data_IF_168775688257
#
_entry.id   IF_168775688257
#
_cell.length_a   1.000
_cell.length_b   1.000
_cell.length_c   1.000
_cell.angle_alpha   90.00
_cell.angle_beta   90.00
_cell.angle_gamma   90.00
#
_symmetry.space_group_name_H-M   'P 1'
#
loop_
_entity.id
_entity.type
_entity.pdbx_description
1 polymer ?
#
# COMPACT_ATOMS: atom_id res chain seq x y z
N UNK A 1 16.57 -26.69 -30.58
CA UNK A 1 15.41 -26.48 -30.93
C UNK A 1 15.07 -25.07 -30.79
N UNK A 2 14.12 -24.50 -31.32
CA UNK A 2 13.51 -22.89 -31.57
C UNK A 2 13.12 -22.25 -30.41
N UNK A 3 13.73 -21.12 -30.01
CA UNK A 3 13.61 -19.77 -29.27
C UNK A 3 11.84 -19.62 -30.06
N UNK A 4 10.72 -20.70 -29.62
CA UNK A 4 9.56 -19.63 -29.68
C UNK A 4 9.35 -18.34 -29.26
N UNK A 5 8.94 -17.49 -30.04
CA UNK A 5 8.65 -16.05 -29.34
C UNK A 5 7.98 -16.07 -27.98
N UNK A 6 8.88 -15.83 -26.49
CA UNK A 6 8.42 -15.38 -25.71
C UNK A 6 6.98 -14.85 -25.29
N UNK A 7 6.57 -13.87 -26.53
CA UNK A 7 5.25 -13.00 -26.57
C UNK A 7 4.32 -14.21 -27.01
N UNK A 8 4.45 -15.09 -27.78
CA UNK A 8 3.97 -16.57 -28.71
C UNK A 8 2.88 -17.07 -26.55
N UNK A 9 4.39 -17.33 -26.18
CA UNK A 9 3.96 -17.80 -25.13
C UNK A 9 3.02 -17.31 -24.06
N UNK A 10 3.36 -16.22 -23.80
CA UNK A 10 2.58 -15.41 -23.22
C UNK A 10 0.73 -15.27 -23.62
N UNK A 11 0.77 -14.64 -24.61
CA UNK A 11 -0.35 -14.96 -25.10
C UNK A 11 -1.22 -15.90 -25.27
N UNK A 12 -0.72 -17.08 -25.70
CA UNK A 12 -1.27 -18.58 -25.23
C UNK A 12 -2.01 -18.70 -23.86
N UNK A 13 -0.87 -18.17 -22.98
CA UNK A 13 -1.01 -18.58 -21.54
C UNK A 13 -2.15 -17.39 -20.89
N UNK A 14 -2.32 -16.33 -21.68
CA UNK A 14 -3.62 -15.08 -21.31
C UNK A 14 -4.23 -16.37 -22.08
N UNK A 15 -4.99 -16.69 -22.96
CA UNK A 15 -6.03 -17.38 -23.97
C UNK A 15 -6.63 -18.33 -22.81
N UNK A 16 -5.80 -19.43 -21.80
CA UNK A 16 -6.00 -20.12 -20.91
C UNK A 16 -6.65 -19.66 -19.38
N UNK A 17 -5.48 -18.82 -19.18
CA UNK A 17 -6.03 -17.79 -18.03
C UNK A 17 -7.70 -17.45 -18.05
N UNK A 18 -8.07 -16.57 -19.22
CA UNK A 18 -9.36 -16.35 -19.86
C UNK A 18 -10.52 -17.29 -18.96
N UNK A 19 -10.03 -18.68 -19.37
CA UNK A 19 -11.19 -20.01 -18.67
C UNK A 19 -11.67 -19.77 -17.45
N UNK A 20 -10.69 -19.06 -16.55
CA UNK A 20 -11.03 -19.08 -15.10
C UNK A 20 -12.36 -18.18 -14.79
N UNK A 21 -12.67 -17.09 -15.55
CA UNK A 21 -14.11 -16.32 -15.49
C UNK A 21 -13.41 -15.44 -13.99
N UNK A 22 -12.88 -14.85 -13.62
CA UNK A 22 -11.99 -13.92 -12.35
C UNK A 22 -13.00 -12.98 -12.89
N UNK A 23 -13.13 -12.25 -11.30
CA UNK A 23 -14.33 -10.84 -11.46
C UNK A 23 -12.88 -9.77 -12.07
N UNK A 24 -11.72 -9.83 -11.98
CA UNK A 24 -10.83 -8.54 -12.22
C UNK A 24 -10.79 -9.16 -13.79
N UNK A 25 -10.57 -7.63 -14.88
CA UNK A 25 -10.18 -7.61 -15.80
C UNK A 25 -8.91 -8.77 -16.53
N UNK A 26 -8.98 -10.02 -17.19
CA UNK A 26 -7.85 -10.70 -17.72
C UNK A 26 -8.22 -10.45 -19.13
N UNK A 27 -8.44 -9.43 -19.64
CA UNK A 27 -8.45 -9.39 -21.41
C UNK A 27 -6.97 -9.09 -22.29
N UNK A 28 -6.50 -8.38 -21.63
CA UNK A 28 -5.25 -7.70 -21.97
C UNK A 28 -3.80 -8.09 -21.12
N UNK A 29 -2.72 -8.19 -21.63
CA UNK A 29 -1.18 -8.62 -20.92
C UNK A 29 -1.56 -7.41 -19.55
N UNK A 30 -1.67 -6.04 -19.64
CA UNK A 30 -1.98 -5.52 -18.82
C UNK A 30 -2.39 -5.42 -17.54
N UNK A 31 -3.84 -6.12 -17.95
CA UNK A 31 -4.94 -5.84 -16.62
C UNK A 31 -3.83 -7.14 -15.64
N UNK A 32 -2.70 -8.15 -16.44
CA UNK A 32 -2.07 -9.13 -15.50
C UNK A 32 -1.29 -8.48 -14.68
N UNK A 33 -0.50 -7.67 -14.86
CA UNK A 33 0.91 -7.08 -14.57
C UNK A 33 0.06 -6.22 -13.27
N UNK A 34 -0.72 -6.08 -12.70
CA UNK A 34 -1.40 -5.58 -11.31
C UNK A 34 -1.18 -6.58 -10.78
N UNK A 35 -1.31 -8.03 -10.51
CA UNK A 35 -0.91 -9.19 -9.70
C UNK A 35 -2.50 -9.76 -9.55
N UNK A 36 -3.02 -8.40 -9.24
CA UNK A 36 -4.61 -8.86 -9.08
C UNK A 36 -5.24 -10.37 -9.29
N UNK A 37 -5.36 -10.47 -10.59
CA UNK A 37 -6.04 -11.35 -12.01
C UNK A 37 -5.42 -12.81 -11.02
N UNK A 38 -4.06 -12.87 -11.19
CA UNK A 38 -3.19 -13.97 -11.14
C UNK A 38 -3.32 -14.36 -9.63
N UNK A 39 -3.24 -13.35 -8.63
CA UNK A 39 -3.97 -14.09 -7.27
C UNK A 39 -5.28 -14.63 -6.98
N UNK A 40 -6.17 -13.95 -7.99
CA UNK A 40 -7.41 -14.39 -7.89
C UNK A 40 -7.90 -16.11 -8.28
N UNK A 41 -7.35 -16.11 -9.71
CA UNK A 41 -6.84 -17.51 -10.43
C UNK A 41 -5.90 -18.72 -9.64
N UNK A 42 -5.22 -18.16 -8.48
CA UNK A 42 -4.36 -19.05 -7.97
C UNK A 42 -5.41 -19.21 -6.61
N UNK A 43 -5.97 -18.26 -5.73
CA UNK A 43 -7.30 -18.83 -5.15
C UNK A 43 -8.02 -19.73 -5.85
N UNK A 44 -8.67 -19.62 -6.71
CA UNK A 44 -9.58 -20.56 -7.61
C UNK A 44 -8.98 -22.57 -7.65
N UNK A 45 -7.34 -22.39 -8.11
CA UNK A 45 -6.62 -23.13 -8.00
C UNK A 45 -6.35 -24.20 -6.82
N UNK A 46 -6.24 -23.59 -5.91
CA UNK A 46 -6.49 -24.02 -4.77
C UNK A 46 -6.61 -23.29 -3.41
N UNK A 47 -7.55 -23.23 -3.01
CA UNK A 47 -8.09 -22.18 -2.17
C UNK A 47 -7.86 -22.39 -0.49
N UNK A 48 -7.36 -23.88 -0.52
CA UNK A 48 -6.45 -24.35 0.75
C UNK A 48 -4.99 -23.39 1.47
N UNK A 49 -4.44 -23.23 0.09
CA UNK A 49 -3.07 -23.18 0.43
C UNK A 49 -3.57 -21.05 -0.43
N UNK A 50 -4.05 -20.98 -1.04
CA UNK A 50 -4.38 -19.42 -1.36
C UNK A 50 -5.69 -19.12 -0.81
N UNK A 51 -5.61 -19.31 0.43
CA UNK A 51 -7.08 -18.75 1.43
C UNK A 51 -7.47 -16.85 0.80
N UNK A 52 -8.63 -16.83 1.34
CA UNK A 52 -8.61 -15.57 1.60
C UNK A 52 -8.20 -14.71 2.47
N UNK A 53 -7.31 -14.81 3.09
CA UNK A 53 -6.78 -13.89 3.85
C UNK A 53 -5.23 -13.55 3.11
N UNK A 54 -5.03 -14.85 2.57
CA UNK A 54 -3.69 -14.52 1.74
C UNK A 54 -4.34 -13.56 0.13
N UNK A 55 -5.51 -13.69 0.01
CA UNK A 55 -5.71 -12.15 -1.27
C UNK A 55 -6.13 -11.31 -0.77
N UNK A 56 -6.71 -11.18 0.51
CA UNK A 56 -6.28 -9.64 1.18
C UNK A 56 -5.25 -9.11 1.23
N UNK A 57 -4.10 -9.42 1.18
CA UNK A 57 -2.69 -8.83 1.17
C UNK A 57 -2.33 -8.42 -0.18
N UNK A 58 -3.37 -8.85 -1.14
CA UNK A 58 -2.96 -8.42 -2.59
C UNK A 58 -3.94 -6.68 -2.34
N UNK A 59 -3.14 -5.55 -3.28
CA UNK A 59 -4.52 -4.82 -3.22
C UNK A 59 -4.62 -4.34 -4.55
N UNK A 60 -6.18 -4.20 -4.41
CA UNK A 60 -6.86 -3.93 -5.81
C UNK A 60 -6.30 -2.88 -6.26
N UNK A 61 -6.19 -1.61 -5.45
CA UNK A 61 -6.54 -0.21 -6.06
C UNK A 61 -4.96 -0.15 -6.66
N UNK A 62 -4.31 -0.39 -8.00
CA UNK A 62 -3.08 -0.37 -8.20
C UNK A 62 -3.30 0.82 -9.33
N UNK A 63 -3.77 1.26 -9.77
CA UNK A 63 -3.97 2.43 -10.98
C UNK A 63 -2.27 1.78 -11.67
N UNK A 64 -1.85 2.94 -12.35
CA UNK A 64 -0.76 3.25 -12.61
C UNK A 64 0.35 2.57 -11.90
N UNK A 65 0.02 2.61 -10.42
CA UNK A 65 1.15 2.50 -10.13
C UNK A 65 2.14 1.15 -9.59
N UNK A 66 3.23 1.44 -10.71
CA UNK A 66 4.42 -0.05 -11.19
C UNK A 66 4.75 -0.30 -9.38
N UNK A 67 5.10 0.41 -8.32
CA UNK A 67 5.50 -0.29 -6.95
C UNK A 67 4.28 -1.48 -6.45
N UNK A 68 3.59 -0.45 -6.62
CA UNK A 68 2.18 -1.23 -5.91
C UNK A 68 1.86 -2.52 -6.43
N UNK A 69 1.85 -2.67 -7.91
CA UNK A 69 2.09 -3.43 -8.65
C UNK A 69 3.45 -4.92 -8.39
N UNK A 70 4.74 -4.22 -8.41
CA UNK A 70 5.91 -5.54 -8.23
C UNK A 70 5.45 -5.57 -7.23
N UNK A 71 5.06 -5.19 -6.38
CA UNK A 71 5.00 -5.29 -4.26
C UNK A 71 3.45 -6.60 -4.25
N UNK A 72 2.89 -6.60 -5.17
CA UNK A 72 1.51 -7.63 -5.36
C UNK A 72 2.32 -8.97 -5.86
N UNK A 73 2.80 -8.70 -7.33
CA UNK A 73 3.82 -9.87 -8.40
C UNK A 73 4.54 -10.80 -7.24
N UNK A 74 5.54 -9.71 -6.41
CA UNK A 74 6.30 -10.45 -5.25
C UNK A 74 5.87 -11.45 -5.06
N UNK A 75 4.50 -10.58 -3.89
CA UNK A 75 3.78 -11.73 -3.01
C UNK A 75 3.38 -13.05 -3.98
N UNK A 76 2.19 -12.87 -5.11
CA UNK A 76 2.42 -13.87 -6.01
C UNK A 76 3.11 -14.90 -6.05
N UNK A 77 4.40 -14.73 -6.42
CA UNK A 77 5.79 -14.77 -6.91
C UNK A 77 6.21 -15.84 -5.57
N UNK A 78 6.09 -15.10 -4.34
CA UNK A 78 6.40 -16.17 -3.44
C UNK A 78 5.51 -16.96 -3.09
N UNK A 79 4.36 -16.96 -2.90
CA UNK A 79 3.33 -17.96 -2.58
C UNK A 79 3.29 -18.84 -3.47
N UNK A 80 3.72 -18.53 -4.91
CA UNK A 80 3.83 -19.49 -6.09
C UNK A 80 4.83 -20.89 -5.65
N UNK A 81 5.98 -19.73 -5.44
CA UNK A 81 7.16 -20.98 -5.25
C UNK A 81 6.80 -21.56 -4.12
N UNK A 82 6.76 -21.24 -2.46
CA UNK A 82 6.36 -21.82 -1.38
C UNK A 82 5.53 -22.94 -1.50
N UNK A 83 4.30 -22.81 -2.15
CA UNK A 83 3.47 -23.88 -2.74
C UNK A 83 4.50 -24.56 -3.96
N UNK A 84 4.78 -24.48 -4.73
CA UNK A 84 5.71 -25.67 -5.46
C UNK A 84 7.05 -26.59 -4.27
N UNK A 85 7.43 -25.56 -3.81
CA UNK A 85 8.22 -26.40 -2.90
C UNK A 85 7.29 -27.35 -1.43
N UNK A 86 6.67 -26.77 -0.68
CA UNK A 86 6.26 -27.06 -0.15
C UNK A 86 5.25 -27.95 -0.38
N UNK A 87 4.13 -27.91 -1.25
CA UNK A 87 3.09 -28.47 -1.20
C UNK A 87 3.45 -29.59 -2.87
N UNK A 88 4.04 -28.83 -3.76
CA UNK A 88 4.36 -29.72 -4.99
C UNK A 88 5.71 -30.73 -4.61
N UNK A 89 6.54 -30.17 -3.33
CA UNK A 89 7.67 -30.73 -3.86
C UNK A 89 8.80 -30.86 -4.78
N UNK A 90 8.02 -29.67 -5.76
CA UNK A 90 9.43 -29.49 -6.58
C UNK A 90 10.12 -28.42 -6.32
N UNK A 91 11.26 -28.40 -6.80
CA UNK A 91 12.23 -27.23 -6.28
C UNK A 91 12.20 -26.17 -7.97
N UNK A 92 11.20 -25.17 -8.18
CA UNK A 92 11.79 -24.15 -9.08
C UNK A 92 13.12 -23.79 -9.53
N UNK A 93 13.44 -24.50 -11.04
CA UNK A 93 14.70 -23.54 -11.52
C UNK A 93 14.99 -22.25 -11.64
N UNK A 94 16.07 -21.62 -11.14
CA UNK A 94 16.27 -20.67 -11.47
C UNK A 94 15.84 -19.57 -12.79
N UNK A 95 15.81 -20.41 -13.53
CA UNK A 95 15.78 -19.90 -15.18
C UNK A 95 14.69 -19.39 -15.15
N UNK A 96 13.49 -20.38 -14.63
CA UNK A 96 12.14 -20.13 -14.61
C UNK A 96 11.46 -19.01 -13.40
N UNK A 97 12.54 -18.78 -13.01
CA UNK A 97 11.87 -17.38 -11.92
C UNK A 97 11.52 -16.50 -12.63
N UNK A 98 10.40 -15.33 -12.15
CA UNK A 98 10.10 -14.59 -13.49
C UNK A 98 10.60 -13.25 -13.18
N UNK A 99 11.56 -11.93 -13.36
CA UNK A 99 11.90 -10.62 -13.06
C UNK A 99 10.15 -9.93 -12.54
N UNK A 100 10.07 -10.19 -11.44
CA UNK A 100 8.61 -8.96 -11.06
C UNK A 100 8.90 -7.67 -11.12
N UNK A 101 10.13 -7.39 -11.32
CA UNK A 101 10.60 -5.23 -11.73
C UNK A 101 9.51 -4.97 -12.60
N UNK A 102 10.58 -6.40 -13.65
CA UNK A 102 10.53 -5.71 -15.28
C UNK A 102 8.92 -6.23 -15.58
N UNK A 103 8.07 -6.73 -14.99
CA UNK A 103 6.86 -7.33 -14.96
C UNK A 103 6.02 -6.04 -14.99
N UNK A 104 5.96 -5.53 -13.38
CA UNK A 104 5.50 -4.02 -13.10
C UNK A 104 5.97 -2.99 -13.42
N UNK A 105 6.86 -2.59 -13.82
CA UNK A 105 7.49 -1.71 -14.69
C UNK A 105 7.52 -1.48 -15.95
N UNK A 106 7.89 -2.68 -16.97
CA UNK A 106 7.73 -2.29 -18.30
C UNK A 106 6.86 -3.18 -19.04
N UNK A 107 6.21 -3.82 -18.20
CA UNK A 107 4.86 -4.94 -18.65
C UNK A 107 5.32 -5.72 -19.20
N UNK A 108 6.92 -6.48 -19.05
CA UNK A 108 7.57 -7.34 -20.22
C UNK A 108 6.52 -8.25 -20.57
N UNK A 109 6.48 -8.93 -21.59
CA UNK A 109 5.25 -10.55 -21.92
C UNK A 109 6.15 -11.69 -21.55
N UNK A 110 7.56 -11.33 -22.13
CA UNK A 110 8.61 -12.67 -21.22
C UNK A 110 8.46 -13.06 -20.05
N UNK A 111 8.83 -12.05 -18.88
CA UNK A 111 9.04 -12.09 -17.68
C UNK A 111 7.05 -12.62 -17.59
N UNK A 112 5.99 -11.95 -17.71
CA UNK A 112 4.83 -12.10 -17.29
C UNK A 112 4.47 -13.76 -17.96
N UNK A 113 5.54 -13.92 -19.18
CA UNK A 113 4.77 -15.74 -19.54
C UNK A 113 5.56 -16.87 -18.41
N UNK A 114 6.91 -16.09 -17.90
CA UNK A 114 7.15 -17.18 -16.77
C UNK A 114 6.44 -17.12 -15.92
N UNK A 115 5.94 -16.18 -15.05
CA UNK A 115 4.89 -16.36 -13.65
C UNK A 115 3.96 -17.01 -14.47
N UNK A 116 2.95 -16.95 -15.36
CA UNK A 116 1.91 -17.42 -16.00
C UNK A 116 2.48 -18.91 -16.39
N UNK A 117 3.47 -19.63 -16.42
CA UNK A 117 3.87 -20.64 -16.77
C UNK A 117 4.05 -21.89 -15.40
N UNK A 118 4.70 -20.56 -14.65
CA UNK A 118 4.79 -21.37 -12.89
C UNK A 118 2.86 -21.48 -12.46
N UNK A 119 2.51 -20.52 -12.92
CA UNK A 119 0.55 -20.53 -11.79
C UNK A 119 0.43 -21.91 -12.91
N UNK A 120 0.28 -22.26 -14.47
CA UNK A 120 0.11 -23.24 -15.18
C UNK A 120 0.54 -25.02 -13.97
N UNK A 121 1.53 -24.32 -14.10
CA UNK A 121 2.10 -25.72 -13.02
C UNK A 121 1.53 -25.58 -11.81
N UNK A 122 1.44 -25.14 -11.25
CA UNK A 122 0.67 -25.38 -9.41
C UNK A 122 -0.97 -25.63 -10.41
N UNK A 123 -1.41 -25.36 -11.12
CA UNK A 123 -3.19 -26.21 -11.76
C UNK A 123 -2.87 -27.06 -11.96
N UNK A 124 -1.45 -27.83 -12.88
CA UNK A 124 -1.79 -29.02 -13.52
C UNK A 124 -1.42 -30.53 -12.09
N UNK A 125 -0.39 -29.73 -11.29
CA UNK A 125 -0.28 -30.10 -10.44
C UNK A 125 -1.32 -30.36 -8.62
N UNK A 126 -1.84 -29.62 -9.12
CA UNK A 126 -2.77 -29.30 -7.55
C UNK A 126 -4.02 -30.83 -7.49
N UNK A 127 -4.78 -30.92 -6.69
CA UNK A 127 -5.56 -31.91 -6.16
C UNK A 127 -6.32 -32.14 -7.58
N UNK A 128 -7.12 -30.91 -7.83
CA UNK A 128 -7.86 -30.56 -8.89
C UNK A 128 -7.45 -31.08 -11.03
N UNK A 129 -6.39 -30.69 -10.39
CA UNK A 129 -5.89 -31.26 -12.43
C UNK A 129 -6.39 -31.37 -13.21
N UNK A 130 -7.00 -32.78 -13.04
CA UNK A 130 -8.10 -33.42 -13.66
C UNK A 130 -8.90 -32.55 -14.63
N UNK A 131 -10.00 -31.30 -13.99
CA UNK A 131 -10.58 -30.18 -14.61
C UNK A 131 -9.62 -29.18 -15.24
N UNK A 132 -8.75 -28.99 -14.46
CA UNK A 132 -7.86 -27.58 -15.16
C UNK A 132 -7.18 -28.16 -16.76
N UNK A 133 -6.87 -29.82 -16.95
CA UNK A 133 -6.12 -30.38 -17.92
C UNK A 133 -7.66 -30.62 -18.76
N UNK A 134 -8.66 -31.11 -18.33
CA UNK A 134 -10.03 -30.82 -19.46
C UNK A 134 -9.94 -29.85 -19.93
N UNK A 135 -10.31 -28.33 -18.91
CA UNK A 135 -10.43 -27.19 -19.58
C UNK A 135 -8.94 -26.76 -20.68
N UNK A 136 -7.83 -26.99 -20.44
CA UNK A 136 -6.75 -26.84 -21.16
C UNK A 136 -7.23 -27.78 -22.95
N UNK A 137 -8.15 -29.15 -23.01
CA UNK A 137 -8.36 -29.56 -23.71
C UNK A 137 -9.40 -29.34 -24.41
N UNK A 138 -10.25 -28.27 -24.36
CA UNK A 138 -10.81 -27.26 -24.83
C UNK A 138 -10.71 -25.91 -25.98
N UNK A 139 -9.59 -25.79 -25.61
CA UNK A 139 -8.64 -24.28 -26.25
C UNK A 139 -7.98 -25.36 -27.72
N UNK A 140 -7.89 -23.79 -28.27
CA UNK A 140 -7.46 -24.29 -29.88
C UNK A 140 -6.38 -24.38 -29.68
N UNK A 141 -5.87 -25.64 -30.42
CA UNK A 141 -4.88 -26.74 -31.22
C UNK A 141 -3.68 -25.82 -30.93
N UNK A 142 -3.70 -24.54 -31.40
CA UNK A 142 -2.36 -24.21 -31.70
C UNK A 142 -1.87 -23.30 -29.77
N UNK A 143 -3.17 -22.74 -29.41
CA UNK A 143 -3.02 -22.63 -28.05
C UNK A 143 -2.37 -24.21 -26.83
N UNK A 144 -2.88 -25.20 -27.34
CA UNK A 144 -3.12 -26.68 -26.66
C UNK A 144 -1.21 -26.43 -26.77
N UNK A 145 -0.68 -26.90 -28.19
CA UNK A 145 0.31 -26.89 -27.84
C UNK A 145 1.47 -26.42 -27.40
N UNK A 146 1.08 -24.94 -26.88
CA UNK A 146 2.25 -23.78 -26.72
C UNK A 146 2.17 -24.30 -24.98
N UNK A 147 0.55 -24.35 -24.30
CA UNK A 147 0.50 -24.95 -22.86
C UNK A 147 1.40 -26.41 -22.81
N UNK A 148 1.15 -27.27 -23.76
CA UNK A 148 1.73 -28.65 -23.49
C UNK A 148 3.49 -28.39 -23.43
N UNK A 149 4.06 -27.75 -23.99
CA UNK A 149 5.49 -27.31 -24.01
C UNK A 149 5.61 -26.38 -23.04
N UNK A 150 5.17 -25.73 -22.84
CA UNK A 150 5.34 -25.03 -20.95
C UNK A 150 5.19 -26.24 -19.89
N UNK A 151 4.24 -26.72 -20.29
CA UNK A 151 4.48 -28.13 -18.98
C UNK A 151 5.89 -29.08 -19.36
N UNK A 152 5.89 -29.53 -20.52
CA UNK A 152 6.89 -30.34 -21.01
C UNK A 152 8.11 -29.75 -19.96
N UNK A 153 8.36 -28.32 -20.62
CA UNK A 153 9.67 -27.15 -19.95
C UNK A 153 9.73 -27.66 -18.31
N UNK A 154 8.22 -27.64 -17.39
CA UNK A 154 8.64 -27.43 -16.18
C UNK A 154 8.66 -28.79 -15.39
N UNK A 155 8.23 -30.32 -16.17
CA UNK A 155 8.75 -31.53 -15.96
C UNK A 155 9.97 -32.26 -16.26
N UNK A 156 11.20 -31.77 -17.12
CA UNK A 156 11.83 -32.28 -17.63
C UNK A 156 13.18 -32.92 -16.74
N UNK A 157 13.53 -32.93 -16.00
CA UNK A 157 14.46 -32.86 -14.86
C UNK A 157 14.50 -33.60 -13.80
N UNK A 158 13.83 -34.95 -13.55
CA UNK A 158 13.91 -35.95 -12.58
C UNK A 158 14.26 -37.35 -12.81
N UNK A 159 14.62 -37.73 -14.14
CA UNK A 159 15.53 -38.78 -14.64
C UNK A 159 17.01 -38.52 -15.40
N UNK A 160 17.90 -38.75 -14.38
CA UNK A 160 19.26 -38.95 -14.50
C UNK A 160 20.43 -39.85 -13.16
N UNK A 161 19.97 -41.08 -13.30
CA UNK A 161 20.37 -41.92 -12.46
C UNK A 161 20.63 -43.16 -12.79
N UNK A 162 22.27 -43.75 -13.01
CA UNK A 162 22.80 -44.68 -12.50
C UNK A 162 22.18 -45.94 -13.36
N UNK A 163 22.61 -46.29 -14.32
CA UNK A 163 22.80 -47.85 -14.83
C UNK A 163 24.24 -48.87 -15.20
N UNK A 164 25.25 -48.98 -13.69
CA UNK A 164 25.79 -50.11 -14.16
C UNK A 164 26.33 -51.24 -14.68
N UNK A 165 27.01 -51.21 -15.80
CA UNK A 165 26.63 -52.97 -16.73
C UNK A 165 28.16 -53.43 -16.23
N UNK A 166 27.88 -54.69 -14.97
CA UNK A 166 28.59 -55.79 -15.03
C UNK A 166 28.01 -57.04 -15.83
N UNK A 167 28.35 -57.59 -16.56
CA UNK A 167 28.19 -59.32 -16.61
C UNK A 167 29.23 -59.77 -17.25
N UNK A 168 30.00 -60.95 -16.16
CA UNK A 168 30.63 -62.16 -16.88
C UNK A 168 30.72 -63.31 -17.90
N UNK A 169 31.29 -63.72 -18.49
CA UNK A 169 31.57 -65.01 -19.02
C UNK A 169 32.80 -65.28 -20.10
N UNK A 170 33.17 -66.56 -19.94
CA UNK A 170 33.56 -67.71 -19.83
C UNK A 170 34.60 -68.65 -19.90
N UNK A 171 35.35 -69.56 -19.30
CA UNK A 171 35.86 -70.20 -19.42
C UNK A 171 35.72 -71.44 -19.90
N UNK A 172 35.91 -72.17 -21.19
CA UNK A 172 36.07 -73.75 -20.90
C UNK A 172 37.27 -74.35 -22.58
N UNK A 173 38.34 -74.82 -22.14
CA UNK A 173 38.77 -75.51 -23.12
C UNK A 173 40.40 -76.05 -22.55
N UNK A 174 40.04 -77.66 -21.85
CA UNK A 174 40.76 -78.52 -21.43
C UNK A 174 40.41 -79.78 -22.51
N UNK A 175 41.31 -80.26 -23.46
CA UNK A 175 41.88 -81.55 -23.59
C UNK A 175 42.82 -81.19 -24.86
N UNK A 176 43.83 -82.79 -23.79
CA UNK A 176 44.17 -83.59 -24.40
C UNK A 176 45.28 -83.70 -25.61
N UNK A 177 46.67 -84.00 -25.84
CA UNK A 177 46.96 -85.69 -26.06
C UNK A 177 48.10 -85.43 -25.44
N UNK A 178 48.07 -86.98 -24.76
CA UNK A 178 49.52 -87.62 -24.43
C UNK A 178 49.77 -88.52 -25.61
N UNK A 179 50.86 -88.96 -25.84
CA UNK A 179 52.07 -90.09 -26.28
C UNK A 179 51.57 -90.79 -27.51
N UNK A 180 52.88 -91.01 -28.32
CA UNK A 180 52.80 -91.78 -28.17
C UNK A 180 54.55 -91.99 -29.02
N UNK A 181 55.50 -92.99 -28.18
CA UNK A 181 57.26 -92.71 -28.50
C UNK A 181 57.39 -93.94 -29.51
N UNK A 182 58.78 -94.09 -30.34
CA UNK A 182 59.48 -95.08 -30.54
C UNK A 182 60.37 -94.46 -31.34
N UNK A 183 62.21 -94.71 -30.60
CA UNK A 183 62.96 -95.39 -30.64
C UNK A 183 64.27 -95.56 -29.55
N UNK A 184 64.05 -96.16 -28.92
CA UNK A 184 64.75 -96.77 -27.84
C UNK A 184 66.19 -96.75 -27.98
N UNK A 185 66.96 -95.68 -28.72
CA UNK A 185 68.67 -95.72 -28.29
C UNK A 185 68.87 -93.88 -28.18
N UNK A 186 67.91 -92.99 -29.03
CA UNK A 186 68.33 -91.53 -28.71
C UNK A 186 67.64 -90.85 -27.09
N UNK A 187 67.04 -91.64 -26.44
CA UNK A 187 66.29 -91.61 -25.51
C UNK A 187 67.17 -90.72 -24.52
N UNK A 188 68.46 -91.27 -24.28
CA UNK A 188 69.21 -91.11 -23.31
C UNK A 188 69.84 -89.46 -23.59
N UNK A 189 70.35 -89.18 -25.30
CA UNK A 189 70.43 -87.64 -25.07
C UNK A 189 69.39 -87.15 -25.01
N UNK A 190 68.69 -87.19 -25.87
CA UNK A 190 67.15 -86.65 -26.18
C UNK A 190 66.42 -85.76 -24.52
N UNK A 191 66.51 -86.87 -23.57
CA UNK A 191 65.67 -86.55 -22.32
C UNK A 191 66.44 -85.77 -21.50
N UNK A 192 68.33 -85.64 -21.73
CA UNK A 192 68.97 -84.36 -21.44
C UNK A 192 68.58 -83.60 -21.81
N UNK A 193 69.11 -83.16 -23.41
CA UNK A 193 68.40 -82.41 -24.00
C UNK A 193 66.97 -81.60 -22.87
N UNK A 194 65.97 -82.33 -23.20
CA UNK A 194 64.94 -81.79 -23.05
C UNK A 194 64.63 -81.38 -21.55
N UNK A 195 65.45 -81.99 -20.05
CA UNK A 195 65.69 -81.55 -18.91
C UNK A 195 66.64 -80.39 -19.21
N UNK A 196 67.63 -80.31 -19.89
CA UNK A 196 68.10 -78.43 -20.07
C UNK A 196 67.50 -77.60 -20.31
N UNK A 197 66.32 -78.17 -21.30
CA UNK A 197 65.57 -77.19 -22.29
C UNK A 197 64.64 -76.64 -20.91
N UNK A 198 64.19 -77.73 -20.23
CA UNK A 198 63.10 -77.85 -19.07
C UNK A 198 64.25 -76.33 -18.14
N UNK A 199 65.05 -76.76 -17.15
CA UNK A 199 65.77 -75.95 -16.31
C UNK A 199 66.24 -74.64 -17.30
N UNK A 200 66.39 -74.24 -18.12
CA UNK A 200 66.59 -73.06 -18.61
C UNK A 200 64.97 -72.13 -18.84
N UNK A 201 63.92 -73.23 -18.63
CA UNK A 201 62.71 -72.42 -18.80
C UNK A 201 62.42 -72.28 -17.80
N UNK A 202 63.38 -72.70 -16.59
CA UNK A 202 62.49 -72.87 -15.15
C UNK A 202 63.16 -71.30 -14.75
N UNK A 203 64.50 -71.19 -15.09
CA UNK A 203 65.58 -69.94 -14.94
C UNK A 203 64.60 -68.54 -15.74
N UNK A 204 64.25 -68.46 -16.71
CA UNK A 204 63.92 -67.90 -17.18
C UNK A 204 62.42 -67.29 -16.34
N UNK A 205 61.92 -68.42 -16.32
CA UNK A 205 60.64 -67.84 -15.51
C UNK A 205 60.69 -67.42 -13.98
N UNK A 206 62.23 -67.70 -13.25
CA UNK A 206 62.36 -67.30 -12.06
C UNK A 206 62.88 -66.25 -12.16
N UNK A 207 63.72 -65.36 -13.25
CA UNK A 207 63.86 -64.15 -13.44
C UNK A 207 62.79 -63.37 -13.84
N UNK A 208 61.85 -63.72 -14.32
CA UNK A 208 61.00 -62.93 -14.59
C UNK A 208 60.05 -63.04 -13.42
N UNK A 209 59.98 -64.20 -12.50
CA UNK A 209 58.97 -64.20 -11.93
C UNK A 209 59.55 -62.65 -10.06
N UNK A 210 60.93 -62.49 -10.07
CA UNK A 210 61.41 -62.05 -9.64
C UNK A 210 61.47 -60.48 -9.99
N UNK A 211 61.39 -60.16 -11.57
CA UNK A 211 61.29 -58.77 -12.10
C UNK A 211 59.90 -58.51 -11.59
N UNK A 212 58.70 -59.44 -11.96
CA UNK A 212 57.63 -58.89 -11.38
C UNK A 212 57.42 -58.94 -10.17
N UNK A 213 58.10 -59.65 -9.41
CA UNK A 213 58.02 -59.35 -7.48
C UNK A 213 58.57 -58.07 -7.17
N UNK A 214 59.47 -57.65 -8.18
CA UNK A 214 60.50 -56.28 -7.56
C UNK A 214 59.29 -54.84 -8.44
N UNK A 215 58.80 -55.04 -9.67
CA UNK A 215 58.04 -54.08 -10.01
C UNK A 215 56.46 -53.74 -8.73
N UNK A 216 56.02 -55.24 -8.79
CA UNK A 216 55.00 -55.25 -7.57
C UNK A 216 55.40 -54.60 -6.42
N UNK A 217 56.50 -54.67 -5.92
CA UNK A 217 56.79 -54.11 -4.49
C UNK A 217 57.14 -52.45 -4.93
N UNK A 218 57.61 -51.92 -5.94
CA UNK A 218 57.85 -50.82 -6.01
C UNK A 218 56.67 -50.01 -6.50
N UNK A 219 55.48 -50.93 -7.36
CA UNK A 219 54.32 -50.03 -7.27
C UNK A 219 52.87 -49.92 -5.91
N UNK A 220 53.16 -50.90 -4.87
CA UNK A 220 53.17 -50.85 -3.58
C UNK A 220 53.49 -49.83 -2.88
N UNK A 221 54.97 -49.39 -2.88
CA UNK A 221 55.66 -48.84 -2.68
C UNK A 221 55.08 -47.08 -2.96
N UNK A 222 54.96 -47.17 -4.21
CA UNK A 222 53.93 -45.83 -4.48
C UNK A 222 52.72 -45.39 -4.40
N UNK A 223 52.09 -46.46 -4.10
CA UNK A 223 50.38 -46.28 -3.92
C UNK A 223 50.38 -45.77 -2.63
N UNK A 224 50.85 -46.34 -1.57
CA UNK A 224 51.28 -46.00 -0.16
C UNK A 224 51.50 -44.89 -0.13
N UNK A 225 52.52 -44.17 -0.83
CA UNK A 225 53.23 -42.73 -0.76
C UNK A 225 51.99 -41.89 -1.46
N UNK A 226 51.51 -42.08 -2.49
CA UNK A 226 50.11 -41.29 -2.71
C UNK A 226 48.58 -41.20 -2.15
N UNK A 227 49.00 -42.64 -1.19
CA UNK A 227 47.56 -42.14 -0.48
C UNK A 227 48.06 -41.63 1.08
N UNK A 228 48.88 -41.63 1.34
CA UNK A 228 49.57 -40.77 2.32
C UNK A 228 49.72 -39.01 2.05
N UNK A 229 49.94 -39.02 0.85
CA UNK A 229 49.96 -36.92 0.84
C UNK A 229 48.41 -37.12 0.16
N UNK A 230 47.39 -38.01 -0.10
CA UNK A 230 46.54 -37.66 -0.68
C UNK A 230 45.78 -37.41 1.17
N UNK A 231 45.52 -38.57 1.81
CA UNK A 231 44.98 -38.38 2.96
C UNK A 231 45.73 -36.95 3.79
N UNK A 232 46.73 -36.64 3.67
CA UNK A 232 46.90 -35.33 4.70
C UNK A 232 46.69 -33.75 3.94
N UNK A 233 46.94 -33.75 2.43
CA UNK A 233 46.08 -32.86 1.82
C UNK A 233 44.24 -32.56 1.85
N UNK A 234 43.64 -33.95 2.06
CA UNK A 234 42.11 -33.57 2.50
C UNK A 234 42.16 -33.45 3.62
N UNK A 235 42.50 -33.37 4.75
CA UNK A 235 42.66 -33.11 6.00
C UNK A 235 43.03 -31.76 6.39
N UNK A 236 43.96 -31.40 5.28
CA UNK A 236 44.03 -29.37 5.41
C UNK A 236 43.11 -29.19 4.51
N UNK A 237 42.22 -29.39 3.62
CA UNK A 237 41.51 -28.96 2.91
C UNK A 237 40.00 -28.71 4.26
N UNK A 238 40.02 -30.38 4.52
CA UNK A 238 38.70 -30.33 5.40
C UNK A 238 38.56 -28.87 6.33
N UNK A 239 39.84 -29.14 7.32
CA UNK A 239 40.01 -28.08 8.16
C UNK A 239 39.99 -26.68 7.57
N UNK A 240 40.47 -26.33 6.23
CA UNK A 240 40.56 -25.13 6.01
C UNK A 240 39.05 -24.37 5.81
N UNK A 241 38.32 -25.52 5.22
CA UNK A 241 36.71 -25.63 4.97
C UNK A 241 36.14 -25.52 6.82
N UNK A 242 36.22 -26.21 7.35
CA UNK A 242 35.66 -25.98 8.47
C UNK A 242 35.84 -24.53 9.23
N UNK A 243 37.50 -24.05 8.83
CA UNK A 243 37.34 -22.85 9.43
C UNK A 243 36.79 -21.41 8.84
N UNK A 244 36.36 -21.86 7.91
CA UNK A 244 35.65 -20.77 6.66
C UNK A 244 34.28 -20.86 7.18
N UNK A 245 33.66 -22.18 7.43
CA UNK A 245 32.31 -22.29 7.85
C UNK A 245 31.93 -21.54 8.98
N UNK A 246 32.52 -21.29 10.36
CA UNK A 246 33.28 -21.14 11.41
C UNK A 246 32.99 -19.36 11.45
N UNK A 247 33.65 -19.05 10.26
CA UNK A 247 33.88 -17.17 9.85
C UNK A 247 32.99 -17.03 9.61
N UNK A 248 31.86 -17.55 8.40
CA UNK A 248 30.39 -17.46 7.87
C UNK A 248 29.82 -17.48 9.21
N UNK A 249 29.67 -18.45 9.79
CA UNK A 249 28.60 -18.70 11.04
C UNK A 249 28.58 -16.98 11.99
N UNK A 250 29.83 -16.94 12.49
CA UNK A 250 30.17 -15.82 13.16
C UNK A 250 29.69 -14.37 12.52
N UNK A 251 30.13 -14.22 11.01
CA UNK A 251 29.07 -13.08 10.37
C UNK A 251 27.94 -13.29 10.15
N UNK A 252 27.33 -14.39 10.29
CA UNK A 252 25.90 -14.47 10.01
C UNK A 252 25.24 -13.82 11.38
N UNK A 253 25.88 -14.19 12.26
CA UNK A 253 25.60 -13.92 13.58
C UNK A 253 25.40 -12.59 13.91
N UNK A 254 26.99 -12.26 13.86
CA UNK A 254 26.95 -10.43 13.77
C UNK A 254 26.14 -9.60 12.94
N UNK A 255 25.73 -10.07 11.41
CA UNK A 255 24.86 -9.34 10.87
C UNK A 255 23.30 -9.65 11.37
N UNK A 256 22.82 -10.75 11.94
CA UNK A 256 21.95 -11.01 12.45
C UNK A 256 21.51 -10.26 13.40
N UNK A 257 22.39 -10.27 14.30
CA UNK A 257 22.03 -8.76 15.57
C UNK A 257 22.51 -7.12 14.87
N UNK A 258 22.70 -7.08 14.03
CA UNK A 258 22.56 -5.78 13.11
C UNK A 258 21.58 -5.43 12.60
N UNK A 259 20.71 -6.66 12.04
CA UNK A 259 19.64 -6.54 11.48
C UNK A 259 18.60 -6.45 12.30
N UNK A 260 18.71 -7.46 14.09
CA UNK A 260 17.90 -6.94 15.16
C UNK A 260 17.82 -5.59 15.63
N UNK A 261 19.11 -4.85 16.13
CA UNK A 261 19.06 -3.56 16.15
C UNK A 261 18.26 -2.72 15.16
N UNK A 262 18.35 -2.88 14.05
CA UNK A 262 18.06 -2.04 13.15
C UNK A 262 16.60 -1.96 13.17
N UNK A 263 15.73 -3.30 13.42
CA UNK A 263 14.60 -3.48 13.25
C UNK A 263 13.93 -3.17 14.73
N UNK A 264 14.62 -2.86 15.70
CA UNK A 264 14.21 -2.33 17.09
C UNK A 264 13.86 -0.90 16.61
N UNK A 265 15.39 -0.17 16.35
CA UNK A 265 15.48 1.18 15.69
C UNK A 265 14.17 1.51 14.91
N UNK A 266 13.95 0.76 14.18
CA UNK A 266 12.39 1.10 12.92
C UNK A 266 11.50 1.29 14.23
N UNK A 267 11.28 0.40 15.00
CA UNK A 267 10.23 0.12 15.56
C UNK A 267 9.68 1.40 16.37
N UNK A 268 11.41 1.73 17.30
CA UNK A 268 11.54 3.23 18.03
C UNK A 268 11.04 4.04 17.39
N UNK A 269 11.38 4.31 15.96
CA UNK A 269 10.61 5.61 15.05
C UNK A 269 9.86 5.69 14.66
N UNK A 270 9.12 3.97 14.49
CA UNK A 270 7.50 4.22 14.11
C UNK A 270 6.77 4.72 15.35
N UNK A 271 6.94 4.49 16.36
CA UNK A 271 6.39 4.69 17.98
C UNK A 271 6.35 6.01 17.50
N UNK A 272 7.60 7.04 17.97
CA UNK A 272 8.17 8.35 17.84
C UNK A 272 7.20 9.21 16.87
N UNK A 273 7.22 8.69 15.34
CA UNK A 273 6.16 9.07 14.23
C UNK A 273 5.12 9.09 14.85
N UNK A 274 3.94 7.93 15.44
CA UNK A 274 2.91 7.77 15.94
C UNK A 274 2.24 8.87 16.78
N UNK A 275 3.34 9.16 17.85
CA UNK A 275 3.43 9.90 19.20
C UNK A 275 3.15 11.45 18.21
N UNK A 276 3.95 11.51 17.53
CA UNK A 276 3.86 12.85 17.13
C UNK A 276 2.64 13.49 15.84
N UNK A 277 2.32 12.22 15.41
CA UNK A 277 0.75 12.29 14.60
C UNK A 277 -0.31 12.62 15.44
N UNK A 278 -0.42 11.56 16.47
CA UNK A 278 -1.16 12.09 17.35
C UNK A 278 -1.21 13.20 18.01
N UNK A 279 -0.12 13.79 18.63
CA UNK A 279 -0.49 15.34 18.79
C UNK A 279 -0.35 16.45 18.13
N UNK A 280 -0.51 16.04 16.78
CA UNK A 280 -0.84 17.02 15.60
C UNK A 280 -1.77 16.68 15.84
N UNK A 281 -3.01 16.07 15.79
CA UNK A 281 -4.05 15.41 15.62
C UNK A 281 -4.84 16.41 16.84
N UNK A 282 -3.85 16.64 18.16
CA UNK A 282 -4.57 17.23 19.47
C UNK A 282 -4.37 18.46 19.32
N UNK A 283 -3.46 19.30 18.33
CA UNK A 283 -3.11 20.64 17.96
C UNK A 283 -3.90 21.12 17.10
N UNK A 284 -4.21 20.26 16.29
CA UNK A 284 -5.31 20.33 14.83
C UNK A 284 -6.83 20.52 15.16
N UNK A 285 -7.03 19.95 16.52
CA UNK A 285 -8.32 19.85 17.19
C UNK A 285 -8.39 21.22 17.96
N UNK A 286 -7.48 21.70 18.73
CA UNK A 286 -7.52 22.65 19.76
C UNK A 286 -7.64 23.81 18.90
N UNK A 287 -6.87 23.86 17.51
CA UNK A 287 -6.77 24.96 16.68
C UNK A 287 -8.39 25.45 16.40
N UNK A 288 -9.03 24.49 15.76
CA UNK A 288 -10.08 24.53 15.04
C UNK A 288 -11.43 25.23 16.43
N UNK A 289 -11.00 24.09 17.56
CA UNK A 289 -12.02 24.97 19.12
C UNK A 289 -11.68 26.33 18.83
N UNK A 290 -10.44 27.07 18.98
CA UNK A 290 -9.95 28.25 19.21
C UNK A 290 -10.31 29.25 18.15
N UNK A 291 -10.85 28.42 16.61
CA UNK A 291 -11.13 29.49 15.36
C UNK A 291 -12.89 29.42 15.82
N UNK A 292 -13.12 27.87 16.47
CA UNK A 292 -14.69 28.30 16.61
C UNK A 292 -15.18 29.39 17.41
N UNK A 293 -14.16 29.67 18.81
CA UNK A 293 -14.32 30.31 20.00
C UNK A 293 -14.61 31.53 19.69
N UNK A 294 -13.53 32.17 18.35
CA UNK A 294 -12.93 33.26 18.04
C UNK A 294 -14.33 33.87 17.19
N UNK A 295 -15.03 32.83 16.17
CA UNK A 295 -16.38 33.02 15.29
C UNK A 295 -17.64 33.56 16.28
N UNK A 296 -17.57 32.51 17.04
CA UNK A 296 -18.63 32.78 18.51
C UNK A 296 -18.28 34.79 18.99
N UNK A 297 -17.31 34.66 19.53
CA UNK A 297 -17.01 35.68 20.13
C UNK A 297 -16.87 37.29 18.86
N UNK A 298 -17.05 37.07 17.96
CA UNK A 298 -17.18 37.97 16.65
C UNK A 298 -18.64 38.41 16.66
N UNK A 299 -19.33 37.08 16.41
CA UNK A 299 -20.95 37.01 16.53
C UNK A 299 -21.77 37.89 17.76
N UNK A 300 -20.85 38.03 19.10
CA UNK A 300 -21.12 38.27 20.15
C UNK A 300 -20.87 39.81 19.96
N UNK A 301 -19.48 40.13 19.34
CA UNK A 301 -18.96 41.73 19.54
C UNK A 301 -20.43 42.24 18.57
N UNK A 302 -20.58 41.85 17.28
CA UNK A 302 -21.77 42.53 16.44
C UNK A 302 -23.25 43.01 16.92
N UNK A 303 -23.48 41.45 17.62
CA UNK A 303 -24.91 41.84 18.64
C UNK A 303 -24.37 43.04 19.57
N UNK A 304 -23.33 42.79 20.63
CA UNK A 304 -22.92 44.14 21.26
C UNK A 304 -23.40 45.54 20.87
N UNK A 305 -22.54 45.50 19.56
CA UNK A 305 -22.74 46.74 18.49
C UNK A 305 -24.26 47.16 18.23
N UNK A 306 -24.61 46.14 17.66
CA UNK A 306 -26.39 46.33 17.50
C UNK A 306 -27.33 46.74 18.90
N UNK A 307 -26.53 46.30 19.85
CA UNK A 307 -27.58 46.82 20.98
C UNK A 307 -27.17 47.98 21.33
N UNK A 308 -25.62 48.88 21.77
CA UNK A 308 -25.09 49.72 21.83
C UNK A 308 -25.85 51.10 20.77
N UNK A 309 -26.46 50.82 19.45
CA UNK A 309 -27.20 51.55 18.35
C UNK A 309 -28.86 51.84 19.12
N UNK A 310 -29.27 50.51 19.47
CA UNK A 310 -30.31 50.58 19.51
C UNK A 310 -30.77 51.88 21.41
N UNK A 311 -29.42 51.01 21.86
CA UNK A 311 -29.50 51.91 23.32
C UNK A 311 -29.09 53.56 23.33
N UNK A 312 -28.61 54.01 22.10
CA UNK A 312 -28.04 55.15 21.66
C UNK A 312 -29.58 56.04 21.65
N UNK A 313 -30.51 54.88 20.31
CA UNK A 313 -31.75 55.37 19.78
C UNK A 313 -32.83 55.26 21.02
N UNK A 314 -32.80 54.92 21.48
CA UNK A 314 -33.62 55.06 22.89
C UNK A 314 -33.09 56.43 24.02
N UNK A 315 -32.16 56.60 24.18
CA UNK A 315 -31.76 58.19 24.28
C UNK A 315 -32.33 59.19 23.36
N UNK A 316 -31.75 59.08 22.69
CA UNK A 316 -32.37 60.19 21.43
C UNK A 316 -34.17 60.50 21.97
N UNK A 317 -34.68 59.16 21.72
CA UNK A 317 -35.93 59.28 21.96
C UNK A 317 -36.51 60.00 23.54
N UNK A 318 -35.53 59.13 24.85
CA UNK A 318 -35.90 59.87 25.83
C UNK A 318 -35.72 61.51 25.91
N UNK A 319 -34.56 61.86 25.09
CA UNK A 319 -34.54 63.73 25.20
C UNK A 319 -35.47 63.83 24.14
N UNK A 320 -36.12 63.26 23.27
CA UNK A 320 -36.96 63.86 22.54
C UNK A 320 -38.65 64.02 23.59
N UNK A 321 -38.47 63.12 24.37
CA UNK A 321 -39.94 63.46 25.29
C UNK A 321 -39.53 63.95 26.32
N UNK A 322 -38.46 64.32 26.14
CA UNK A 322 -38.32 65.70 27.35
C UNK A 322 -38.88 66.72 27.05
N UNK A 323 -37.87 67.37 25.68
CA UNK A 323 -38.32 68.45 25.34
C UNK A 323 -39.88 68.87 24.78
N UNK A 324 -40.59 67.44 24.41
CA UNK A 324 -41.96 67.07 24.45
C UNK A 324 -43.05 67.90 25.56
N UNK A 325 -41.80 67.50 26.92
CA UNK A 325 -42.59 67.66 28.20
C UNK A 325 -42.58 69.04 27.98
N UNK A 326 -41.46 69.81 28.02
CA UNK A 326 -41.24 71.14 28.25
C UNK A 326 -42.31 71.92 27.35
N UNK A 327 -41.99 71.60 26.21
CA UNK A 327 -43.53 72.16 25.28
C UNK A 327 -44.67 72.19 25.89
N UNK A 328 -45.45 71.04 26.30
CA UNK A 328 -46.82 70.98 26.89
C UNK A 328 -46.70 72.33 28.02
N UNK A 329 -45.50 72.36 28.52
CA UNK A 329 -45.32 72.90 30.13
C UNK A 329 -45.44 74.67 29.36
N UNK A 330 -44.59 74.93 28.29
CA UNK A 330 -44.73 75.95 28.13
C UNK A 330 -46.28 76.26 26.92
N UNK A 331 -46.95 75.22 26.31
CA UNK A 331 -48.24 75.67 26.30
C UNK A 331 -49.21 76.03 27.47
N UNK A 332 -48.75 75.57 28.64
CA UNK A 332 -49.84 75.77 29.92
C UNK A 332 -49.94 76.58 30.28
N UNK A 333 -48.50 77.33 30.18
CA UNK A 333 -48.33 78.49 30.72
C UNK A 333 -48.52 80.05 29.90
N UNK A 334 -48.34 79.58 28.39
CA UNK A 334 -49.44 80.47 27.81
C UNK A 334 -50.68 80.55 27.80
N UNK A 335 -51.21 79.35 27.90
CA UNK A 335 -52.56 79.20 28.14
C UNK A 335 -53.09 80.05 29.74
N UNK A 336 -52.61 79.77 30.46
CA UNK A 336 -52.62 80.28 31.64
C UNK A 336 -52.66 81.74 31.48
N UNK A 337 -51.44 82.17 30.74
CA UNK A 337 -51.22 83.96 30.39
C UNK A 337 -52.37 84.66 29.54
N UNK A 338 -52.88 84.11 29.00
CA UNK A 338 -53.74 83.91 28.00
C UNK A 338 -55.48 84.13 28.51
N UNK A 339 -55.47 82.94 29.40
CA UNK A 339 -56.64 83.42 30.16
C UNK A 339 -56.65 84.47 31.25
N UNK A 340 -55.55 85.05 31.86
CA UNK A 340 -55.35 86.07 32.63
C UNK A 340 -55.54 87.76 31.81
N UNK A 341 -54.63 87.49 30.51
CA UNK A 341 -55.11 88.39 29.43
C UNK A 341 -56.67 88.82 28.79
N UNK A 342 -57.36 87.69 29.26
CA UNK A 342 -58.69 87.49 28.88
C UNK A 342 -59.33 88.12 29.92
N UNK A 343 -59.54 88.02 31.24
CA UNK A 343 -59.82 88.24 32.19
C UNK A 343 -59.97 89.48 32.51
N UNK A 344 -58.64 90.13 32.07
CA UNK A 344 -57.94 91.28 32.19
C UNK A 344 -59.10 92.22 31.20
N UNK A 345 -59.12 91.62 29.91
CA UNK A 345 -59.96 92.39 28.86
C UNK A 345 -61.10 92.85 29.25
N UNK A 346 -62.13 91.85 29.52
CA UNK A 346 -63.35 91.88 30.65
C UNK A 346 -63.51 93.03 31.32
N UNK A 347 -62.49 92.62 33.00
CA UNK A 347 -62.64 93.87 33.27
C UNK A 347 -62.47 95.21 32.92
N UNK A 348 -61.51 96.00 32.09
CA UNK A 348 -61.27 96.51 31.50
C UNK A 348 -62.49 97.46 30.49
N UNK A 349 -63.09 96.00 29.58
CA UNK A 349 -64.94 96.27 28.76
C UNK A 349 -66.06 96.78 30.11
N UNK A 350 -65.65 96.01 31.37
CA UNK A 350 -66.35 96.41 32.24
C UNK A 350 -66.37 97.92 32.78
N UNK A 351 -65.08 98.09 32.93
CA UNK A 351 -64.66 99.33 33.95
C UNK A 351 -64.76 100.49 32.51
N UNK A 352 -64.56 99.81 31.40
CA UNK A 352 -65.83 101.66 29.91
C UNK A 352 -66.93 101.46 29.86
N UNK A 353 -67.65 100.18 30.22
CA UNK A 353 -69.39 100.26 30.67
C UNK A 353 -69.39 101.06 31.56
N UNK A 354 -69.04 100.60 32.50
CA UNK A 354 -69.47 102.19 33.95
C UNK A 354 -68.90 103.26 33.53
N UNK A 355 -68.06 103.86 32.89
CA UNK A 355 -67.24 105.17 32.70
C UNK A 355 -68.49 105.77 31.71
N UNK A 356 -69.04 105.01 30.38
CA UNK A 356 -69.56 105.04 29.57
C UNK A 356 -71.56 105.39 30.40
N UNK A 357 -71.68 104.69 31.38
CA UNK A 357 -72.63 105.03 32.19
C UNK A 357 -72.98 105.75 32.66
N UNK A 358 -71.33 106.34 33.69
CA UNK A 358 -71.43 107.73 34.42
C UNK A 358 -70.97 108.95 33.11
N UNK A 359 -70.85 108.70 32.23
CA UNK A 359 -70.73 109.73 31.31
C UNK A 359 -72.22 109.94 30.83
N UNK A 360 -73.12 108.85 30.50
CA UNK A 360 -74.16 109.19 29.85
C UNK A 360 -75.33 110.25 31.05
N UNK A 361 -75.17 109.76 32.22
CA UNK A 361 -75.74 110.19 33.71
C UNK A 361 -75.33 111.85 33.14
N UNK A 362 -73.75 112.19 33.76
CA UNK A 362 -73.22 113.64 33.31
C UNK A 362 -73.78 114.23 32.25
N UNK A 363 -73.59 113.73 30.95
CA UNK A 363 -74.55 114.44 29.91
C UNK A 363 -76.20 114.50 29.86
N UNK A 364 -76.47 113.37 30.85
CA UNK A 364 -78.48 113.84 30.92
C UNK A 364 -78.29 115.76 31.82
N UNK A 365 -77.63 115.13 32.76
CA UNK A 365 -77.56 116.43 33.73
C UNK A 365 -76.88 117.76 33.21
N UNK A 366 -76.29 117.73 32.54
CA UNK A 366 -75.87 119.09 31.78
C UNK A 366 -76.60 119.17 30.66
N UNK A 367 -77.66 118.30 30.02
CA UNK A 367 -79.12 118.94 29.51
C UNK A 367 -79.80 119.17 30.09
N UNK A 368 -80.13 119.00 31.41
CA UNK A 368 -81.26 119.82 32.76
C UNK A 368 -80.55 121.04 33.22
N UNK A 369 -79.61 121.04 33.45
CA UNK A 369 -78.78 122.36 33.56
C UNK A 369 -79.30 123.32 32.26
N UNK A 370 -78.85 122.94 31.04
CA UNK A 370 -78.86 123.81 29.83
C UNK A 370 -80.65 124.11 29.73
N UNK A 371 -81.40 123.24 30.06
CA UNK A 371 -82.98 123.65 29.99
C UNK A 371 -83.32 124.41 31.15
N UNK A 372 -82.65 124.47 31.94
CA UNK A 372 -82.92 125.27 33.21
C UNK A 372 -82.33 126.72 32.70
N UNK A 373 -81.20 126.48 32.05
CA UNK A 373 -80.85 127.99 31.79
C UNK A 373 -81.61 128.74 31.13
N UNK A 374 -81.92 127.92 29.45
CA UNK A 374 -83.03 128.20 28.74
C UNK A 374 -84.23 129.10 29.29
N UNK A 375 -84.93 128.17 30.68
CA UNK A 375 -85.82 128.68 30.85
C UNK A 375 -85.48 129.76 32.01
N UNK A 376 -84.35 129.83 32.20
CA UNK A 376 -83.99 131.39 33.30
C UNK A 376 -83.83 132.18 32.39
N UNK A 377 -83.60 132.17 31.45
CA UNK A 377 -83.30 133.23 30.02
C UNK A 377 -84.89 133.71 29.64
N UNK A 378 -85.51 132.85 29.41
CA UNK A 378 -86.82 132.57 29.16
C UNK A 378 -86.85 133.73 30.13
N UNK A 379 -87.19 133.33 31.28
CA UNK A 379 -88.06 134.25 32.48
C UNK A 379 -87.38 135.63 32.66
N UNK A 380 -86.33 135.62 32.53
CA UNK A 380 -85.45 137.22 32.21
C UNK A 380 -86.14 137.79 31.47
N UNK A 381 -86.14 137.44 30.11
CA UNK A 381 -86.64 138.29 28.99
C UNK A 381 -88.20 138.44 28.62
N UNK A 382 -89.16 137.87 29.82
CA UNK A 382 -90.36 138.16 30.39
C UNK A 382 -89.95 139.56 31.18
N UNK A 383 -89.31 139.82 32.00
CA UNK A 383 -89.35 140.58 33.31
C UNK A 383 -88.55 141.66 32.62
N UNK A 384 -88.48 142.02 31.37
CA UNK A 384 -87.96 143.21 30.74
C UNK A 384 -88.85 143.69 29.42
#
# INVERSE_FOLDING_TARGET
MGEMGLGERCGALLTWMQTFHVPSPCIKMEDLTSGVTIAQVLHKIDPSWFNETWLLRIKDDTGDNWRLKVSNLKKVLQSVVEYSQDVLGHQVPEQLLPDVALVGELSDPAELGKLLQLVLGCAISCEKKQDYIQQIMTLEESVQHVVMTAIQELLTKDSSDTLSSETYGNFDSQSRKYYFLSDDLEETDDMRQHYHDLEHQISILMEEKNLLALENKTLREQKCSLESDAAGLTGKKLLLLQSQIEQLQEENFRLENGRDDFRVRCEDLEKEVQELQHRNEELTSLAEEAQSLKDEMDVLRHSSDRVGRLEAMVDSYKKKLEDLGDLRRQVRLLEERNTVYMQRTCELEEELRRANAVRAQLEAHKRQVWWKMVLFDQLEALHW
#
